data_IF_210591488407
#
_entry.id   IF_210591488407
#
_cell.length_a   1.000
_cell.length_b   1.000
_cell.length_c   1.000
_cell.angle_alpha   90.00
_cell.angle_beta   90.00
_cell.angle_gamma   90.00
#
_symmetry.space_group_name_H-M   'P 1'
#
loop_
_entity.id
_entity.type
_entity.pdbx_description
1 polymer ?
#
# COMPACT_ATOMS: atom_id res chain seq x y z
N UNK A 1 -10.24 1.24 28.79
CA UNK A 1 -9.51 -0.10 28.95
C UNK A 1 -7.81 -0.12 28.62
N UNK A 2 -6.96 -0.56 29.09
CA UNK A 2 -5.33 0.13 28.71
C UNK A 2 -5.16 -0.89 27.30
N UNK A 3 -4.66 0.26 26.40
CA UNK A 3 -4.32 -0.48 24.75
C UNK A 3 -3.49 -1.85 25.37
N UNK A 4 -2.65 -2.20 26.06
CA UNK A 4 -2.28 -3.29 26.40
C UNK A 4 -3.19 -4.58 25.76
N UNK A 5 -4.31 -3.87 27.09
CA UNK A 5 -5.44 -5.42 26.83
C UNK A 5 -6.13 -5.49 25.80
N UNK A 6 -6.35 -4.17 24.81
CA UNK A 6 -6.83 -4.03 23.62
C UNK A 6 -5.84 -5.09 22.85
N UNK A 7 -4.51 -4.65 22.67
CA UNK A 7 -3.89 -5.66 21.89
C UNK A 7 -3.60 -6.94 22.30
N UNK A 8 -3.96 -7.41 23.29
CA UNK A 8 -3.76 -8.71 23.79
C UNK A 8 -5.41 -9.75 23.32
N UNK A 9 -6.49 -8.77 23.37
CA UNK A 9 -7.38 -9.02 22.72
C UNK A 9 -7.48 -9.28 21.27
N UNK A 10 -6.60 -8.54 20.53
CA UNK A 10 -6.59 -8.42 18.92
C UNK A 10 -5.84 -9.86 18.53
N UNK A 11 -4.76 -9.92 19.25
CA UNK A 11 -3.88 -11.16 19.08
C UNK A 11 -5.02 -12.36 19.37
N UNK A 12 -6.25 -12.13 20.67
CA UNK A 12 -6.79 -13.31 20.60
C UNK A 12 -8.06 -13.60 19.52
N UNK A 13 -8.24 -12.90 19.16
CA UNK A 13 -9.19 -12.60 17.81
C UNK A 13 -8.53 -12.71 16.60
N UNK A 14 -7.41 -12.53 16.35
CA UNK A 14 -6.91 -12.67 15.06
C UNK A 14 -6.12 -14.30 14.92
N UNK A 15 -5.61 -14.79 16.35
CA UNK A 15 -5.52 -16.23 16.42
C UNK A 15 -6.55 -17.41 15.63
N UNK A 16 -7.68 -16.98 15.47
CA UNK A 16 -9.17 -17.70 15.47
C UNK A 16 -9.11 -18.22 14.20
N UNK A 17 -9.60 -19.18 13.85
CA UNK A 17 -9.15 -20.05 12.69
C UNK A 17 -9.76 -19.70 11.30
N UNK A 18 -11.22 -18.90 11.57
CA UNK A 18 -11.59 -18.04 10.74
C UNK A 18 -10.89 -16.37 10.01
N UNK A 19 -10.61 -16.30 11.19
CA UNK A 19 -9.75 -14.85 10.93
C UNK A 19 -7.83 -15.24 9.88
N UNK A 20 -7.55 -16.35 10.35
CA UNK A 20 -6.69 -16.88 9.89
C UNK A 20 -6.67 -17.60 8.64
N UNK A 21 -7.36 -18.15 7.99
CA UNK A 21 -8.47 -18.22 6.67
C UNK A 21 -8.14 -17.65 6.15
N UNK A 22 -8.66 -16.51 6.50
CA UNK A 22 -8.73 -14.69 5.60
C UNK A 22 -7.95 -13.89 5.59
N UNK A 23 -6.52 -13.99 6.56
CA UNK A 23 -5.40 -13.50 6.41
C UNK A 23 -4.30 -14.56 5.92
N UNK A 24 -4.40 -15.64 5.45
CA UNK A 24 -3.84 -16.68 4.54
C UNK A 24 -4.54 -16.33 3.05
N UNK A 25 -5.36 -16.44 3.10
CA UNK A 25 -5.88 -15.83 1.79
C UNK A 25 -5.68 -15.06 0.98
N UNK A 26 -5.72 -13.84 1.89
CA UNK A 26 -5.42 -12.33 1.43
C UNK A 26 -4.19 -12.42 0.87
N UNK A 27 -3.11 -13.27 1.59
CA UNK A 27 -1.64 -12.96 1.44
C UNK A 27 -1.37 -13.85 0.45
N UNK A 28 -2.35 -14.18 -0.03
CA UNK A 28 -1.87 -15.77 -1.19
C UNK A 28 -2.50 -14.65 -2.20
N UNK A 29 -3.23 -14.18 -2.44
CA UNK A 29 -4.30 -13.46 -2.96
C UNK A 29 -2.68 -12.32 -3.78
N UNK A 30 -2.81 -11.47 -2.65
CA UNK A 30 -1.98 -10.31 -2.42
C UNK A 30 -0.57 -10.81 -3.75
N UNK A 31 0.01 -12.01 -2.48
CA UNK A 31 1.17 -12.09 -3.52
C UNK A 31 1.01 -12.15 -4.89
N UNK A 32 -0.11 -13.46 -5.33
CA UNK A 32 -0.38 -14.09 -6.87
C UNK A 32 -0.76 -12.66 -7.52
N UNK A 33 -1.53 -12.29 -7.02
CA UNK A 33 -1.74 -10.85 -7.75
C UNK A 33 -0.44 -9.30 -8.07
N UNK A 34 0.27 -9.45 -6.99
CA UNK A 34 1.26 -8.79 -7.04
C UNK A 34 2.74 -9.54 -8.01
N UNK A 35 2.43 -10.69 -8.47
CA UNK A 35 3.17 -11.16 -9.44
C UNK A 35 2.38 -10.96 -10.83
N UNK A 36 1.52 -10.65 -10.61
CA UNK A 36 1.08 -10.39 -12.35
C UNK A 36 1.47 -8.64 -12.68
N UNK A 37 2.58 -8.30 -14.09
CA UNK A 37 3.29 -7.06 -14.04
C UNK A 37 1.67 -5.91 -14.53
N UNK A 38 1.28 -4.91 -13.94
CA UNK A 38 0.66 -4.43 -13.80
C UNK A 38 -0.59 -4.37 -13.13
N UNK A 39 -0.55 -5.04 -12.41
CA UNK A 39 -1.82 -5.24 -11.39
C UNK A 39 -1.80 -5.36 -9.76
N UNK A 40 -1.91 -4.12 -9.07
CA UNK A 40 -1.83 -3.51 -8.01
C UNK A 40 -2.92 -4.26 -6.71
N UNK A 41 -2.45 -3.90 -5.43
CA UNK A 41 -3.27 -4.16 -4.42
C UNK A 41 -4.38 -3.42 -4.01
N UNK A 42 -4.09 -2.03 -4.76
CA UNK A 42 -5.46 -1.41 -5.32
C UNK A 42 -7.16 -2.10 -5.98
N UNK A 43 -6.61 -2.33 -6.94
CA UNK A 43 -7.24 -2.78 -7.93
C UNK A 43 -7.67 -3.90 -7.06
N UNK A 44 -6.97 -5.16 -6.63
CA UNK A 44 -7.13 -6.55 -5.96
C UNK A 44 -8.11 -6.15 -4.96
N UNK A 45 -8.04 -5.21 -4.26
CA UNK A 45 -9.32 -5.08 -2.98
C UNK A 45 -10.56 -4.52 -4.02
N UNK A 46 -10.33 -3.45 -5.11
CA UNK A 46 -11.30 -2.65 -5.57
C UNK A 46 -12.60 -4.07 -5.78
N UNK A 47 -11.78 -5.04 -6.56
CA UNK A 47 -12.39 -6.06 -7.36
C UNK A 47 -13.36 -7.18 -6.49
N UNK A 48 -12.80 -6.98 -5.11
CA UNK A 48 -12.93 -7.65 -3.78
C UNK A 48 -14.22 -7.42 -2.75
N UNK A 49 -14.13 -5.80 -3.25
CA UNK A 49 -15.01 -4.83 -2.36
C UNK A 49 -16.87 -5.12 -2.33
N UNK A 50 -17.28 -5.79 -3.41
CA UNK A 50 -18.37 -6.56 -3.29
C UNK A 50 -19.13 -7.81 -2.39
N UNK A 51 -17.38 -8.55 -1.46
CA UNK A 51 -17.50 -9.04 -0.75
C UNK A 51 -17.76 -8.70 0.76
N UNK A 52 -17.71 -7.50 0.86
CA UNK A 52 -17.98 -6.85 1.77
C UNK A 52 -19.32 -6.87 2.44
N UNK A 53 -20.42 -7.26 1.63
CA UNK A 53 -21.64 -6.96 1.93
C UNK A 53 -22.00 -8.73 2.56
N UNK A 54 -21.38 -9.45 2.36
CA UNK A 54 -21.26 -10.91 2.22
C UNK A 54 -20.68 -11.11 3.74
N UNK A 55 -19.24 -10.82 4.36
CA UNK A 55 -18.46 -11.04 5.32
C UNK A 55 -18.20 -10.06 6.89
N UNK A 56 -18.16 -10.29 7.87
CA UNK A 56 -17.73 -9.91 8.99
C UNK A 56 -16.41 -8.77 8.40
N UNK A 57 -16.61 -7.35 9.11
CA UNK A 57 -15.62 -6.58 8.75
C UNK A 57 -14.46 -6.78 9.03
N UNK A 58 -14.07 -7.04 10.67
CA UNK A 58 -12.60 -7.24 10.84
C UNK A 58 -12.00 -9.02 9.87
N UNK A 59 -12.65 -10.08 9.34
CA UNK A 59 -12.52 -10.77 8.19
C UNK A 59 -11.49 -10.10 7.15
N UNK A 60 -12.48 -9.48 6.35
CA UNK A 60 -12.59 -8.72 5.36
C UNK A 60 -11.08 -7.62 5.44
N UNK A 61 -10.78 -6.50 6.55
CA UNK A 61 -9.95 -6.26 6.83
C UNK A 61 -8.26 -6.99 6.97
N UNK A 62 -8.83 -7.96 7.72
CA UNK A 62 -7.43 -8.79 7.44
C UNK A 62 -7.20 -9.55 6.29
N UNK A 63 -8.14 -10.04 4.98
CA UNK A 63 -7.74 -9.93 3.77
C UNK A 63 -7.30 -9.06 2.94
N UNK A 64 -7.71 -7.67 3.36
CA UNK A 64 -7.09 -6.54 2.70
C UNK A 64 -5.94 -6.14 2.82
N UNK A 65 -5.90 -6.07 4.18
CA UNK A 65 -4.19 -6.71 4.77
C UNK A 65 -3.65 -6.83 4.12
N UNK A 66 -3.69 -8.45 4.43
CA UNK A 66 -2.97 -9.58 3.44
C UNK A 66 -2.76 -9.43 2.09
N UNK A 67 -3.99 -8.63 1.19
CA UNK A 67 -3.32 -8.40 -0.03
C UNK A 67 -2.47 -7.06 -0.07
N UNK A 68 -2.75 -5.89 0.25
CA UNK A 68 -1.63 -5.32 0.46
C UNK A 68 -0.40 -5.90 0.75
N UNK A 69 -0.25 -6.31 1.97
CA UNK A 69 1.12 -6.56 2.11
C UNK A 69 1.75 -7.94 1.25
N UNK A 70 0.67 -8.78 1.28
CA UNK A 70 1.14 -9.46 -0.36
C UNK A 70 1.62 -8.75 -1.49
N UNK A 71 0.86 -8.05 -1.82
CA UNK A 71 0.89 -6.77 -3.24
C UNK A 71 2.42 -6.46 -3.29
N UNK A 72 2.48 -5.73 -2.31
CA UNK A 72 4.01 -5.23 -2.25
C UNK A 72 4.92 -5.80 -2.62
N UNK A 73 5.25 -6.88 -1.78
CA UNK A 73 6.26 -8.08 -1.77
C UNK A 73 5.75 -8.62 -3.16
N UNK A 74 4.85 -9.26 -3.70
CA UNK A 74 4.63 -9.90 -4.73
C UNK A 74 5.44 -9.12 -6.06
N UNK A 75 4.95 -7.77 -5.91
CA UNK A 75 5.51 -6.70 -7.25
C UNK A 75 7.03 -6.95 -7.70
N UNK A 76 7.95 -7.41 -6.19
CA UNK A 76 9.45 -7.49 -6.30
C UNK A 76 9.44 -8.62 -7.30
N UNK A 77 8.98 -9.68 -7.41
CA UNK A 77 9.34 -10.63 -7.68
C UNK A 77 9.46 -10.46 -9.41
N UNK A 78 8.67 -10.00 -9.80
CA UNK A 78 8.26 -9.15 -11.14
C UNK A 78 9.41 -8.43 -11.49
N UNK A 79 9.08 -7.23 -10.46
CA UNK A 79 11.21 -6.27 -10.79
C UNK A 79 11.97 -6.88 -10.63
N UNK A 80 12.19 -8.30 -9.97
CA UNK A 80 13.05 -8.90 -10.05
C UNK A 80 13.58 -9.54 -11.48
N UNK A 81 12.32 -10.80 -11.28
CA UNK A 81 12.82 -11.66 -12.29
C UNK A 81 12.57 -11.09 -14.21
N UNK A 82 11.98 -10.08 -13.72
CA UNK A 82 11.24 -9.62 -15.60
C UNK A 82 11.62 -8.70 -15.73
N UNK A 83 11.89 -7.58 -14.82
CA UNK A 83 12.28 -5.96 -14.90
C UNK A 83 10.95 -5.16 -15.42
N UNK A 84 9.39 -5.54 -14.73
CA UNK A 84 8.36 -5.27 -14.67
C UNK A 84 7.65 -4.97 -13.37
N UNK A 85 7.99 -4.22 -13.16
CA UNK A 85 7.52 -3.89 -11.83
C UNK A 85 5.82 -3.82 -11.64
N UNK A 86 4.88 -4.05 -11.18
CA UNK A 86 3.48 -4.13 -10.69
C UNK A 86 3.26 -2.78 -10.18
N UNK A 87 4.01 -2.36 -9.04
CA UNK A 87 4.12 -1.24 -8.33
C UNK A 87 5.06 -0.45 -8.86
N UNK A 88 4.86 1.24 -8.56
CA UNK A 88 5.73 2.09 -8.99
C UNK A 88 6.95 2.39 -7.93
N UNK A 89 6.55 1.91 -6.49
CA UNK A 89 7.95 2.07 -5.49
C UNK A 89 8.47 0.54 -5.96
N UNK A 90 8.14 -0.37 -6.20
CA UNK A 90 8.88 -1.71 -6.99
C UNK A 90 10.08 -1.20 -8.01
N UNK A 91 9.82 -0.43 -8.71
CA UNK A 91 10.92 0.28 -9.90
C UNK A 91 12.26 -0.12 -8.84
N UNK A 92 12.26 0.56 -8.01
CA UNK A 92 13.36 0.76 -8.19
C UNK A 92 14.25 -0.41 -7.23
N UNK A 93 13.17 -1.47 -6.81
CA UNK A 93 14.04 -2.61 -6.26
C UNK A 93 14.57 -3.39 -7.86
N UNK A 94 13.91 -3.07 -9.02
CA UNK A 94 14.07 -3.57 -10.47
C UNK A 94 15.49 -2.81 -10.49
N UNK A 95 16.01 -1.65 -10.27
CA UNK A 95 17.68 -1.46 -10.72
C UNK A 95 18.57 -2.30 -10.41
N UNK A 96 18.29 -2.93 -8.97
CA UNK A 96 19.50 -4.16 -8.72
C UNK A 96 19.22 -5.04 -8.99
N UNK A 97 18.55 -5.74 -8.45
CA UNK A 97 17.30 -6.63 -8.76
C UNK A 97 17.56 -7.80 -9.67
N UNK A 98 17.27 -6.71 -10.61
CA UNK A 98 17.12 -7.73 -11.98
C UNK A 98 18.40 -7.84 -12.41
N UNK A 99 19.66 -6.73 -12.27
CA UNK A 99 20.98 -7.40 -12.43
C UNK A 99 21.53 -7.92 -11.76
N UNK A 100 20.66 -8.17 -10.24
CA UNK A 100 21.48 -9.34 -9.90
C UNK A 100 20.76 -10.98 -10.64
N UNK A 101 19.50 -10.53 -10.70
CA UNK A 101 18.94 -12.06 -11.44
C UNK A 101 19.73 -12.19 -12.66
N UNK A 102 20.02 -11.39 -13.53
CA UNK A 102 21.21 -11.63 -14.97
C UNK A 102 22.14 -12.20 -14.81
N UNK A 103 22.44 -11.60 -13.65
CA UNK A 103 24.63 -12.64 -13.02
C UNK A 103 23.87 -13.62 -12.43
N UNK A 104 22.80 -14.31 -12.59
CA UNK A 104 22.36 -15.61 -11.37
C UNK A 104 22.46 -15.44 -10.52
N UNK A 105 22.40 -14.78 -9.51
CA UNK A 105 22.18 -14.15 -8.39
C UNK A 105 20.37 -13.78 -7.80
N UNK A 106 19.66 -14.41 -8.53
CA UNK A 106 18.09 -14.15 -8.50
C UNK A 106 17.75 -14.62 -7.31
N UNK A 107 18.15 -15.92 -6.94
CA UNK A 107 17.44 -16.32 -5.21
C UNK A 107 18.10 -15.63 -4.21
N UNK A 108 19.39 -14.89 -4.29
CA UNK A 108 19.65 -14.07 -3.05
C UNK A 108 19.22 -12.88 -3.15
N UNK A 109 18.85 -12.04 -4.64
CA UNK A 109 17.86 -10.92 -5.00
C UNK A 109 16.37 -11.33 -3.90
N UNK A 110 15.69 -12.32 -4.56
CA UNK A 110 14.21 -12.81 -3.99
C UNK A 110 14.25 -12.97 -2.27
N UNK A 111 15.44 -13.40 -1.53
CA UNK A 111 15.54 -14.00 -0.31
C UNK A 111 15.33 -12.87 -0.24
N UNK A 112 16.65 -11.74 -0.05
CA UNK A 112 16.57 -10.58 0.67
C UNK A 112 15.67 -9.60 0.36
N UNK A 113 14.32 -9.61 -0.79
CA UNK A 113 13.45 -8.62 -1.03
C UNK A 113 12.47 -9.31 0.42
N UNK A 114 12.30 -11.31 0.33
CA UNK A 114 10.85 -11.91 0.78
C UNK A 114 11.29 -11.58 2.17
N UNK A 115 12.90 -11.30 2.81
CA UNK A 115 13.21 -11.31 4.55
C UNK A 115 12.83 -10.03 4.45
N UNK A 116 13.54 -8.72 3.69
CA UNK A 116 13.02 -7.09 4.06
C UNK A 116 11.82 -7.34 4.03
N UNK A 117 11.03 -7.74 3.04
CA UNK A 117 9.35 -7.46 3.24
C UNK A 117 8.71 -7.75 4.83
N UNK A 118 9.40 -8.94 5.19
CA UNK A 118 9.02 -9.71 6.43
C UNK A 118 9.08 -8.61 7.65
N UNK A 119 10.65 -8.29 7.70
CA UNK A 119 11.52 -7.55 8.75
C UNK A 119 10.93 -6.00 9.07
N UNK A 120 10.78 -5.52 8.17
CA UNK A 120 10.16 -4.40 7.73
C UNK A 120 8.23 -4.00 7.83
N UNK A 121 7.78 -5.14 7.45
CA UNK A 121 6.47 -4.87 7.38
C UNK A 121 6.29 -5.06 9.06
N UNK A 122 6.96 -6.60 9.78
CA UNK A 122 6.56 -6.21 11.31
C UNK A 122 6.73 -5.08 12.01
N UNK A 123 8.07 -4.52 11.78
CA UNK A 123 8.62 -3.35 12.19
C UNK A 123 7.55 -2.08 12.31
N UNK A 124 7.10 -2.38 10.92
CA UNK A 124 6.00 -1.03 10.61
C UNK A 124 4.91 -1.37 11.50
N UNK A 125 4.34 -2.48 11.26
CA UNK A 125 3.15 -2.73 12.13
C UNK A 125 3.04 -2.45 13.46
N UNK A 126 4.13 -3.20 14.06
CA UNK A 126 4.62 -2.70 15.47
C UNK A 126 4.90 -1.14 15.63
N UNK A 127 5.68 -0.76 14.81
CA UNK A 127 5.51 1.10 15.05
C UNK A 127 4.36 1.87 14.94
N UNK A 128 3.04 1.04 13.66
CA UNK A 128 1.70 1.47 13.50
C UNK A 128 1.26 1.06 15.17
N UNK A 129 1.03 0.09 16.00
CA UNK A 129 0.35 0.14 17.28
C UNK A 129 0.61 0.94 18.28
N UNK A 130 2.03 1.51 18.47
CA UNK A 130 2.55 2.15 19.47
C UNK A 130 2.32 3.93 18.90
N UNK A 131 2.55 4.32 17.58
CA UNK A 131 2.61 5.74 17.41
C UNK A 131 1.13 6.21 16.55
N UNK A 132 -0.18 4.95 16.48
CA UNK A 132 -1.07 5.54 16.22
C UNK A 132 -1.88 5.94 17.43
N UNK A 133 -2.08 5.40 18.92
CA UNK A 133 -2.76 6.34 19.78
C UNK A 133 -2.08 7.62 20.04
N UNK A 134 -1.34 7.99 19.37
CA UNK A 134 -0.18 9.37 20.19
C UNK A 134 -0.50 10.23 19.30
N UNK A 135 -0.77 9.51 17.56
CA UNK A 135 -1.31 10.18 16.53
C UNK A 135 -2.75 10.91 16.90
N UNK A 136 -3.63 9.87 17.36
CA UNK A 136 -4.73 10.00 17.41
C UNK A 136 -5.22 11.22 18.88
N UNK A 137 -4.19 10.77 19.81
CA UNK A 137 -4.42 12.02 20.56
C UNK A 137 -3.79 13.48 20.53
N UNK A 138 -3.09 13.91 19.63
CA UNK A 138 -3.44 15.00 18.67
C UNK A 138 -3.83 15.31 17.87
N UNK A 139 -4.60 14.47 16.92
CA UNK A 139 -5.62 14.90 16.17
C UNK A 139 -7.11 15.03 16.90
N UNK A 140 -7.68 14.94 17.79
CA UNK A 140 -8.72 14.75 18.96
C UNK A 140 -8.14 16.09 19.23
N UNK A 141 -7.59 17.07 19.08
CA UNK A 141 -6.84 18.63 19.61
C UNK A 141 -7.09 19.29 18.27
N UNK A 142 -7.16 19.05 17.05
CA UNK A 142 -7.49 19.97 15.98
C UNK A 142 -8.92 20.26 16.33
N UNK A 143 -9.26 21.39 15.62
CA UNK A 143 -10.68 22.05 15.59
C UNK A 143 -10.95 21.68 14.00
N UNK A 144 -11.89 22.20 13.56
CA UNK A 144 -12.66 22.45 11.84
C UNK A 144 -11.43 22.62 11.44
N UNK A 145 -10.91 23.74 11.52
CA UNK A 145 -9.86 24.88 10.51
C UNK A 145 -8.77 23.85 10.37
N UNK A 146 -8.09 23.35 11.57
CA UNK A 146 -6.60 22.68 11.12
C UNK A 146 -6.84 21.17 10.47
N UNK A 147 -8.55 20.41 10.93
CA UNK A 147 -8.41 19.56 10.13
C UNK A 147 -8.60 19.53 8.53
N UNK A 148 -9.50 20.44 8.33
CA UNK A 148 -9.70 21.35 7.10
C UNK A 148 -8.48 21.56 5.87
N UNK A 149 -7.77 22.22 6.75
CA UNK A 149 -6.20 22.38 6.26
C UNK A 149 -5.49 21.26 5.93
N UNK A 150 -5.57 20.33 7.09
CA UNK A 150 -4.93 18.98 6.91
C UNK A 150 -5.21 18.01 5.62
N UNK A 151 -6.67 18.10 5.23
CA UNK A 151 -7.61 17.59 4.30
C UNK A 151 -7.13 18.10 3.04
N UNK A 152 -6.77 19.50 3.20
CA UNK A 152 -6.11 19.92 1.72
C UNK A 152 -5.03 20.29 1.57
N UNK A 153 -3.93 20.07 2.72
CA UNK A 153 -2.95 19.43 2.20
C UNK A 153 -2.75 18.12 1.99
N UNK A 154 -3.14 17.31 2.27
CA UNK A 154 -3.00 16.02 1.83
C UNK A 154 -3.55 15.38 0.31
N UNK A 155 -4.38 15.93 -0.15
CA UNK A 155 -5.49 15.83 -1.27
C UNK A 155 -4.51 16.60 -2.44
N UNK A 156 -3.70 17.86 -2.00
CA UNK A 156 -2.18 18.55 -3.20
C UNK A 156 -1.56 17.92 -3.06
N UNK A 157 -0.46 17.69 -1.64
CA UNK A 157 0.38 16.35 -1.56
C UNK A 157 0.47 14.79 -2.08
N UNK A 158 -0.66 14.34 -1.75
CA UNK A 158 -0.75 13.38 -2.61
C UNK A 158 -1.00 13.36 -3.96
N UNK A 159 -1.88 14.33 -4.61
CA UNK A 159 -1.94 14.56 -5.98
C UNK A 159 -0.46 15.29 -6.62
N UNK A 160 0.33 15.87 -6.27
CA UNK A 160 1.40 16.42 -6.29
C UNK A 160 2.70 15.77 -6.25
N UNK A 161 2.65 14.81 -5.52
CA UNK A 161 3.70 13.96 -5.75
C UNK A 161 3.57 12.77 -6.04
N UNK A 162 2.38 11.65 -6.31
CA UNK A 162 2.26 10.46 -6.43
C UNK A 162 1.77 10.43 -8.75
N UNK A 163 1.76 11.54 -9.17
CA UNK A 163 2.11 11.83 -10.10
C UNK A 163 2.86 12.47 -11.39
N UNK A 164 2.77 11.49 -12.68
CA UNK A 164 4.05 12.56 -13.29
C UNK A 164 3.65 13.59 -13.61
N UNK A 165 2.68 13.55 -13.45
CA UNK A 165 1.99 15.19 -13.45
C UNK A 165 0.83 15.76 -13.02
N UNK A 166 1.60 17.22 -12.21
CA UNK A 166 1.05 18.22 -11.03
C UNK A 166 -0.54 18.05 -11.63
N UNK A 167 -0.44 18.95 -12.98
CA UNK A 167 -2.17 19.17 -13.63
C UNK A 167 -2.62 18.16 -13.83
N UNK A 168 -2.45 16.86 -14.41
CA UNK A 168 -3.18 15.62 -14.57
C UNK A 168 -3.60 15.45 -13.24
N UNK A 169 -2.59 15.02 -11.87
CA UNK A 169 -3.39 15.16 -10.86
C UNK A 169 -4.39 16.00 -10.41
N UNK A 170 -3.94 17.16 -10.37
CA UNK A 170 -4.68 18.15 -9.79
C UNK A 170 -6.54 18.31 -10.34
N UNK A 171 -6.49 17.98 -12.14
CA UNK A 171 -7.60 17.93 -12.52
C UNK A 171 -7.99 16.27 -11.96
N UNK A 172 -7.76 15.27 -12.25
CA UNK A 172 -8.28 14.47 -11.58
C UNK A 172 -8.99 14.79 -10.17
N UNK A 173 -8.12 15.32 -9.24
CA UNK A 173 -8.65 15.74 -7.67
C UNK A 173 -9.70 16.55 -8.20
N UNK A 174 -9.91 17.40 -8.56
CA UNK A 174 -10.99 18.32 -9.01
C UNK A 174 -12.22 17.30 -9.61
N UNK A 175 -12.04 16.82 -10.58
CA UNK A 175 -12.99 15.95 -10.87
C UNK A 175 -13.72 14.85 -9.96
N UNK A 176 -12.73 14.23 -9.62
CA UNK A 176 -13.09 13.29 -8.32
C UNK A 176 -14.06 14.26 -6.99
N UNK A 177 -13.38 15.48 -6.72
CA UNK A 177 -14.71 16.31 -6.02
C UNK A 177 -15.85 16.98 -6.48
N UNK A 178 -15.67 17.21 -7.48
CA UNK A 178 -17.23 17.43 -8.29
C UNK A 178 -18.48 15.54 -8.00
N UNK A 179 -17.60 14.89 -8.97
CA UNK A 179 -18.44 13.77 -8.38
C UNK A 179 -18.80 13.03 -6.87
N UNK A 180 -17.76 13.17 -6.16
CA UNK A 180 -18.01 13.56 -4.87
C UNK A 180 -19.39 14.20 -4.17
N UNK A 181 -19.50 15.38 -4.54
CA UNK A 181 -20.52 16.46 -4.58
C UNK A 181 -22.00 15.75 -5.14
N UNK A 182 -22.05 15.09 -5.37
CA UNK A 182 -23.17 14.57 -6.31
C UNK A 182 -23.96 14.03 -5.42
N UNK A 183 -25.33 14.24 -4.66
CA UNK A 183 -26.23 13.51 -3.93
C UNK A 183 -26.92 14.66 -2.29
N UNK A 184 -27.70 13.95 -1.93
CA UNK A 184 -27.88 14.71 -0.72
C UNK A 184 -26.92 15.26 0.76
N UNK A 185 -26.36 16.30 0.67
CA UNK A 185 -25.38 16.83 1.17
C UNK A 185 -26.09 16.48 3.08
N UNK A 186 -25.17 15.76 3.70
CA UNK A 186 -25.62 15.00 4.75
C UNK A 186 -25.78 15.95 6.20
N UNK A 187 -25.14 17.24 5.94
CA UNK A 187 -25.26 18.23 7.00
C UNK A 187 -26.47 18.94 6.86
N UNK A 188 -26.41 19.75 5.42
CA UNK A 188 -27.78 20.61 4.98
C UNK A 188 -28.77 20.07 4.77
N UNK A 189 -28.93 18.40 4.53
CA UNK A 189 -30.19 17.66 3.34
C UNK A 189 -30.23 18.23 2.04
N UNK A 190 -29.80 19.22 1.50
CA UNK A 190 -29.64 19.59 0.13
C UNK A 190 -29.23 18.90 -0.49
N UNK A 191 -30.02 18.82 -2.19
CA UNK A 191 -29.59 17.57 -2.82
C UNK A 191 -28.46 18.65 -3.93
N UNK A 192 -27.42 17.85 -4.04
CA UNK A 192 -26.50 19.21 -5.27
C UNK A 192 -26.12 18.18 -5.91
N UNK A 193 -25.99 18.58 -7.29
CA UNK A 193 -25.72 18.37 -8.65
C UNK A 193 -26.30 16.86 -8.76
N UNK A 194 -27.84 17.22 -8.79
CA UNK A 194 -28.97 16.11 -9.28
C UNK A 194 -29.48 16.33 -10.22
N UNK A 195 -29.23 17.72 -11.16
CA UNK A 195 -29.59 18.00 -11.91
C UNK A 195 -31.66 17.80 -12.45
N UNK A 196 -31.96 18.51 -11.31
CA UNK A 196 -33.47 18.27 -11.67
C UNK A 196 -34.22 17.67 -10.62
N UNK A 197 -33.70 16.70 -9.73
CA UNK A 197 -34.19 15.75 -8.54
C UNK A 197 -34.47 14.47 -9.36
N UNK A 198 -33.10 14.15 -10.33
CA UNK A 198 -33.15 12.19 -10.38
C UNK A 198 -32.93 11.63 -9.47
N UNK A 199 -34.10 10.78 -9.14
CA UNK A 199 -33.82 9.95 -7.71
C UNK A 199 -32.52 9.06 -7.58
N UNK A 200 -31.80 8.49 -8.85
CA UNK A 200 -30.78 7.77 -8.85
C UNK A 200 -29.79 8.91 -8.09
N UNK A 201 -29.67 10.10 -8.74
CA UNK A 201 -28.51 10.69 -8.13
C UNK A 201 -28.54 11.30 -6.55
N UNK A 202 -29.82 11.15 -6.07
CA UNK A 202 -29.89 11.94 -4.86
C UNK A 202 -29.32 10.75 -3.59
N UNK A 203 -29.14 9.66 -4.29
CA UNK A 203 -27.97 8.27 -3.14
C UNK A 203 -26.91 8.86 -3.57
N UNK A 204 -26.09 9.63 -4.58
CA UNK A 204 -25.14 10.13 -4.79
C UNK A 204 -24.29 8.71 -5.67
N UNK A 205 -23.16 9.14 -6.45
CA UNK A 205 -22.02 8.04 -6.78
C UNK A 205 -21.81 6.71 -5.59
N UNK A 206 -22.61 5.44 -6.18
CA UNK A 206 -22.04 4.11 -5.19
C UNK A 206 -20.54 4.40 -5.25
N UNK A 207 -20.13 4.21 -4.05
CA UNK A 207 -18.37 4.14 -3.83
C UNK A 207 -17.52 3.17 -4.63
N UNK A 208 -18.56 1.63 -4.41
CA UNK A 208 -17.79 0.11 -4.59
C UNK A 208 -18.07 0.58 -6.13
N UNK A 209 -18.83 1.25 -6.89
CA UNK A 209 -18.72 0.54 -8.37
C UNK A 209 -18.29 1.67 -9.10
N UNK A 210 -17.97 3.07 -8.22
CA UNK A 210 -16.82 3.86 -9.10
C UNK A 210 -15.42 3.28 -8.82
N UNK A 211 -15.20 2.79 -7.46
CA UNK A 211 -13.75 2.31 -7.60
C UNK A 211 -13.31 1.08 -8.40
N UNK A 212 -14.57 0.11 -9.08
CA UNK A 212 -14.45 -0.76 -9.70
C UNK A 212 -15.00 -0.32 -11.26
N UNK A 213 -15.47 0.28 -11.60
CA UNK A 213 -15.55 1.15 -12.43
C UNK A 213 -13.55 2.20 -12.88
N UNK A 214 -13.43 2.74 -11.75
CA UNK A 214 -12.00 3.15 -12.28
C UNK A 214 -10.91 2.47 -12.33
N UNK A 215 -10.83 1.32 -11.06
CA UNK A 215 -9.86 0.73 -11.01
C UNK A 215 -9.90 -0.57 -12.53
N UNK A 216 -10.90 -1.50 -11.74
CA UNK A 216 -10.74 -2.67 -12.99
C UNK A 216 -11.29 -2.53 -14.29
N UNK A 217 -12.19 -1.62 -14.34
CA UNK A 217 -12.51 -1.18 -16.30
C UNK A 217 -11.63 -0.42 -16.87
N UNK A 218 -10.44 0.51 -15.95
CA UNK A 218 -9.72 1.14 -16.33
C UNK A 218 -8.56 0.26 -16.91
N UNK A 219 -8.08 -0.32 -15.92
CA UNK A 219 -6.83 -1.53 -16.13
C UNK A 219 -6.74 -2.23 -17.24
N UNK A 220 -8.72 -3.06 -17.42
CA UNK A 220 -8.88 -3.49 -18.46
C UNK A 220 -8.62 -3.03 -19.52
N UNK A 221 -9.14 -1.53 -19.95
CA UNK A 221 -8.93 -0.81 -21.63
C UNK A 221 -7.61 -0.84 -21.27
N UNK A 222 -6.47 -0.27 -20.33
CA UNK A 222 -5.39 0.10 -20.07
C UNK A 222 -4.39 -1.15 -21.27
N UNK A 223 -4.84 -2.61 -20.52
CA UNK A 223 -4.06 -3.79 -20.72
C UNK A 223 -4.57 -3.92 -22.14
N UNK A 224 -5.68 -3.88 -22.29
CA UNK A 224 -5.55 -4.31 -23.92
C UNK A 224 -5.56 -3.44 -24.83
N UNK A 225 -5.52 -1.53 -24.46
CA UNK A 225 -4.52 -1.03 -25.53
C UNK A 225 -3.36 -1.36 -25.08
N UNK A 226 -2.47 -1.80 -24.28
CA UNK A 226 -0.91 -2.13 -24.57
C UNK A 226 -0.86 -3.48 -24.88
N UNK A 227 -1.38 -4.34 -25.20
CA UNK A 227 -0.96 -5.55 -25.51
C UNK A 227 -0.52 -5.49 -27.11
N UNK A 228 -0.96 -4.16 -27.70
CA UNK A 228 -0.92 -4.31 -29.20
C UNK A 228 0.12 -3.34 -29.36
N UNK A 229 1.19 -2.63 -28.04
CA UNK A 229 2.58 -2.51 -28.51
C UNK A 229 4.08 -2.92 -28.14
N UNK A 230 4.04 -3.72 -27.52
CA UNK A 230 5.65 -4.06 -27.39
C UNK A 230 5.69 -6.18 -27.34
N UNK A 231 5.64 -6.85 -28.22
CA UNK A 231 6.68 -7.97 -28.47
C UNK A 231 7.75 -7.70 -28.14
N UNK A 232 8.34 -7.63 -26.75
CA UNK A 232 9.80 -7.92 -26.61
C UNK A 232 9.68 -8.93 -25.90
N UNK A 233 10.32 -9.94 -26.25
CA UNK A 233 10.52 -11.73 -25.57
C UNK A 233 10.52 -11.41 -24.07
N UNK A 234 10.10 -11.22 -23.33
CA UNK A 234 10.48 -11.29 -21.80
C UNK A 234 11.10 -12.38 -21.45
N UNK A 235 12.46 -12.17 -20.98
CA UNK A 235 13.46 -13.09 -20.64
C UNK A 235 13.14 -13.51 -19.06
N UNK A 236 12.25 -14.75 -19.32
CA UNK A 236 12.00 -15.35 -18.06
C UNK A 236 13.69 -15.96 -17.40
N UNK A 237 13.45 -15.39 -16.57
CA UNK A 237 15.20 -15.23 -15.74
C UNK A 237 14.64 -16.80 -14.80
N UNK A 238 14.73 -18.15 -15.19
CA UNK A 238 14.75 -19.61 -14.41
C UNK A 238 15.80 -19.68 -13.52
N UNK A 239 16.24 -19.84 -12.53
CA UNK A 239 16.95 -19.72 -11.30
C UNK A 239 17.71 -21.62 -12.06
N UNK A 240 18.95 -21.82 -12.54
CA UNK A 240 19.30 -22.52 -13.15
C UNK A 240 19.83 -24.02 -11.96
N UNK A 241 19.92 -23.38 -10.62
CA UNK A 241 19.84 -24.61 -9.62
C UNK A 241 18.90 -24.07 -8.14
N UNK A 242 18.18 -24.91 -7.86
CA UNK A 242 17.41 -24.78 -6.28
C UNK A 242 17.74 -24.41 -5.11
N UNK A 243 18.90 -24.45 -4.56
CA UNK A 243 19.62 -24.69 -3.42
C UNK A 243 21.13 -23.27 -3.26
N UNK A 244 21.44 -23.68 -4.40
CA UNK A 244 22.65 -22.63 -4.76
C UNK A 244 23.04 -21.03 -4.43
N UNK A 245 21.38 -20.45 -4.57
CA UNK A 245 21.22 -19.20 -4.66
C UNK A 245 20.86 -18.43 -3.58
N UNK A 246 20.94 -19.17 -2.53
CA UNK A 246 20.25 -18.53 -1.38
C UNK A 246 21.22 -17.23 -0.68
N UNK A 247 20.67 -16.41 0.38
CA UNK A 247 21.97 -15.80 0.67
C UNK A 247 22.87 -16.13 1.49
N UNK A 248 24.20 -15.51 0.45
CA UNK A 248 25.30 -16.19 1.66
C UNK A 248 25.42 -15.24 3.18
N UNK A 249 26.31 -15.26 3.99
CA UNK A 249 27.17 -14.67 4.99
C UNK A 249 27.05 -13.16 5.20
N UNK A 250 27.55 -13.37 3.63
CA UNK A 250 28.14 -12.15 3.52
C UNK A 250 26.65 -11.24 2.52
N UNK A 251 25.67 -11.90 2.23
CA UNK A 251 24.47 -11.04 1.99
C UNK A 251 23.93 -10.80 3.02
N UNK A 252 23.58 -11.44 3.99
CA UNK A 252 23.10 -11.53 4.75
C UNK A 252 23.93 -10.24 6.11
N UNK A 253 24.88 -9.90 6.28
CA UNK A 253 25.88 -8.97 6.81
C UNK A 253 25.71 -8.10 6.36
N UNK A 254 25.39 -7.85 4.63
CA UNK A 254 25.23 -6.58 3.93
C UNK A 254 23.84 -6.33 3.93
N UNK A 255 22.47 -7.09 4.53
CA UNK A 255 21.15 -6.76 4.04
C UNK A 255 20.65 -6.14 5.55
N UNK A 256 21.20 -6.80 6.12
CA UNK A 256 20.27 -6.45 7.91
C UNK A 256 20.39 -5.21 8.38
N UNK A 257 21.31 -4.29 7.97
CA UNK A 257 21.26 -2.85 8.09
C UNK A 257 20.23 -2.04 7.25
N UNK A 258 20.37 -2.38 5.72
CA UNK A 258 19.60 -1.63 4.90
C UNK A 258 18.19 -1.88 5.18
N UNK A 259 17.51 -2.87 5.63
CA UNK A 259 16.54 -3.90 6.17
C UNK A 259 15.82 -2.28 7.27
N UNK A 260 16.63 -2.52 8.08
CA UNK A 260 16.46 -1.67 9.11
C UNK A 260 16.42 -0.13 8.93
N UNK A 261 17.47 0.21 8.37
CA UNK A 261 16.97 1.92 7.66
C UNK A 261 15.89 2.14 6.44
N UNK A 262 16.29 0.89 5.90
CA UNK A 262 14.29 0.79 5.10
C UNK A 262 13.04 1.34 5.29
N UNK A 263 13.04 0.06 6.63
CA UNK A 263 11.84 0.24 7.28
C UNK A 263 11.89 1.26 8.26
N UNK A 264 12.91 2.22 8.28
CA UNK A 264 12.78 3.25 9.06
C UNK A 264 11.97 4.78 7.95
N UNK A 265 12.66 4.80 6.89
CA UNK A 265 12.36 5.89 6.04
C UNK A 265 10.81 5.52 5.39
N UNK A 266 10.09 4.11 5.40
CA UNK A 266 9.55 3.37 4.88
C UNK A 266 8.06 3.93 5.92
N UNK A 267 8.29 3.55 6.72
CA UNK A 267 7.42 3.49 7.90
C UNK A 267 7.02 5.51 7.95
N UNK A 268 7.91 6.27 8.62
CA UNK A 268 7.82 7.64 9.08
C UNK A 268 7.30 8.07 7.96
N UNK A 269 8.08 8.41 6.73
CA UNK A 269 7.36 8.89 5.48
C UNK A 269 5.91 8.56 4.84
N UNK A 270 5.54 6.90 4.58
CA UNK A 270 4.27 6.65 4.49
C UNK A 270 3.42 7.00 5.88
N UNK A 271 3.75 7.26 6.69
CA UNK A 271 2.95 7.98 8.11
C UNK A 271 2.49 9.29 7.47
N UNK A 272 3.25 10.04 7.04
CA UNK A 272 3.47 11.67 6.55
C UNK A 272 2.19 11.55 5.42
N UNK A 273 1.26 12.48 5.92
CA UNK A 273 0.22 13.02 4.63
C UNK A 273 0.17 13.34 3.49
N UNK A 274 1.54 12.90 2.74
CA UNK A 274 1.87 13.73 1.87
C UNK A 274 2.58 13.16 0.15
N UNK A 275 2.64 11.82 0.84
CA UNK A 275 2.74 10.99 -0.54
C UNK A 275 3.12 9.33 -0.34
N UNK A 276 2.79 8.49 -1.08
CA UNK A 276 3.28 6.90 -0.74
C UNK A 276 4.47 6.65 -0.98
N UNK A 277 4.81 4.89 -0.60
CA UNK A 277 6.23 4.35 -1.11
C UNK A 277 7.09 5.04 -2.29
N UNK A 278 7.27 5.66 -3.03
CA UNK A 278 7.61 5.67 -3.59
C UNK A 278 9.12 6.72 -3.47
N UNK A 279 8.93 7.67 -2.45
CA UNK A 279 9.77 8.64 -2.50
C UNK A 279 10.56 7.82 -1.38
N UNK A 280 10.27 7.06 0.13
CA UNK A 280 11.29 6.23 0.95
C UNK A 280 12.02 5.22 0.01
N UNK A 281 11.48 4.35 -0.56
CA UNK A 281 12.18 3.37 -1.57
C UNK A 281 13.38 4.23 -2.41
N UNK A 282 12.80 5.09 -2.94
CA UNK A 282 14.23 6.15 -3.54
C UNK A 282 15.12 6.51 -2.62
N UNK A 283 14.58 7.45 -1.88
CA UNK A 283 15.69 7.24 -0.76
C UNK A 283 16.00 6.53 0.29
N UNK A 284 15.68 5.37 0.83
CA UNK A 284 16.38 4.76 0.99
C UNK A 284 17.78 3.87 -0.02
N UNK A 285 17.50 4.01 -1.56
CA UNK A 285 18.46 3.28 -2.34
C UNK A 285 19.50 4.42 -2.67
N UNK A 286 19.27 5.54 -2.74
CA UNK A 286 20.57 6.77 -2.84
C UNK A 286 21.28 6.71 -0.97
N UNK A 287 20.59 6.44 -0.26
CA UNK A 287 21.41 6.31 0.79
C UNK A 287 22.30 5.11 0.87
N UNK A 288 21.50 3.79 0.74
CA UNK A 288 22.23 2.45 0.71
C UNK A 288 23.78 2.63 -0.40
N UNK A 289 23.43 3.77 -1.72
CA UNK A 289 24.42 3.92 -2.25
C UNK A 289 25.76 4.64 -1.62
N UNK A 290 24.76 5.84 -1.05
CA UNK A 290 26.24 6.32 -0.25
C UNK A 290 26.76 5.79 1.23
N UNK A 291 26.07 5.07 2.01
CA UNK A 291 26.56 4.50 2.76
C UNK A 291 27.30 3.16 2.62
N UNK A 292 27.45 2.62 1.26
CA UNK A 292 27.82 0.99 1.20
C UNK A 292 29.29 1.83 0.91
N UNK A 293 29.80 0.58 1.35
CA UNK A 293 31.33 0.40 2.06
C UNK A 293 31.97 0.24 0.14
N UNK A 294 31.28 -0.32 -1.17
CA UNK A 294 30.84 -0.80 -2.28
C UNK A 294 30.55 -0.10 -3.41
N UNK A 295 30.62 1.42 -3.20
CA UNK A 295 29.51 1.79 -3.99
C UNK A 295 29.10 1.78 -6.01
N UNK A 296 30.78 1.23 -6.20
CA UNK A 296 30.89 0.77 -7.21
C UNK A 296 29.95 -0.23 -8.00
N UNK A 297 29.46 -0.91 -6.93
CA UNK A 297 28.47 -2.39 -7.23
C UNK A 297 27.29 -2.26 -7.63
N UNK A 298 26.84 -0.58 -7.12
CA UNK A 298 25.52 -0.06 -7.69
C UNK A 298 25.22 0.07 -8.91
N UNK A 299 23.88 0.33 -9.75
CA UNK A 299 23.93 0.31 -10.86
C UNK A 299 24.75 -1.50 -11.49
N UNK A 300 25.10 -2.04 -10.83
CA UNK A 300 25.56 -3.58 -11.51
C UNK A 300 24.93 -4.87 -10.57
N UNK A 301 23.93 -4.60 -9.90
CA UNK A 301 23.29 -5.73 -8.93
C UNK A 301 23.86 -5.38 -7.35
N UNK A 302 24.23 -4.85 -6.83
CA UNK A 302 23.85 -4.42 -5.58
C UNK A 302 22.90 -4.89 -4.36
N UNK A 303 23.10 -5.63 -3.79
CA UNK A 303 22.32 -5.94 -2.49
C UNK A 303 21.58 -5.62 -2.12
N UNK A 304 22.15 -4.57 -1.40
CA UNK A 304 22.15 -3.32 -0.35
C UNK A 304 20.65 -2.55 -0.99
N UNK A 305 21.17 -2.06 -2.67
CA UNK A 305 20.19 -1.63 -3.14
C UNK A 305 18.63 -2.16 -3.51
N UNK A 306 18.72 -3.45 -3.08
CA UNK A 306 17.98 -4.11 -3.13
C UNK A 306 17.06 -4.54 -1.81
N UNK A 307 17.76 -4.48 -0.81
CA UNK A 307 17.40 -5.28 0.79
C UNK A 307 16.90 -3.59 0.98
N UNK A 308 17.70 -2.46 1.03
CA UNK A 308 16.93 -0.90 1.87
C UNK A 308 15.51 -0.83 0.87
N UNK A 309 15.17 -0.49 -0.09
CA UNK A 309 14.29 -0.17 -0.96
C UNK A 309 13.64 -1.41 -0.30
N UNK A 310 13.24 -2.33 -0.69
CA UNK A 310 12.40 -3.58 -0.56
C UNK A 310 11.77 -2.94 1.27
N UNK A 311 13.00 -3.14 1.80
CA UNK A 311 12.22 -3.16 3.26
C UNK A 311 11.00 -1.16 3.75
N UNK A 312 11.91 -0.54 2.71
CA UNK A 312 11.46 0.88 3.16
C UNK A 312 9.85 1.01 2.32
N UNK A 313 9.81 0.14 1.19
CA UNK A 313 8.08 -0.61 0.25
C UNK A 313 7.01 -1.00 1.08
N UNK A 314 7.56 -2.06 2.11
CA UNK A 314 7.13 -2.58 3.01
C UNK A 314 6.78 -2.34 4.14
N UNK A 315 7.73 -1.42 4.93
CA UNK A 315 7.00 -0.56 6.24
C UNK A 315 6.25 0.60 5.42
N UNK A 316 6.29 1.76 4.45
CA UNK A 316 5.59 1.87 4.26
C UNK A 316 4.40 2.00 3.94
N UNK A 317 4.28 0.70 3.28
CA UNK A 317 2.57 0.17 3.25
C UNK A 317 1.93 0.55 4.75
N UNK A 318 2.64 -0.51 5.98
CA UNK A 318 2.24 -0.26 7.07
C UNK A 318 2.10 1.33 7.64
N UNK A 319 2.78 2.33 7.32
CA UNK A 319 3.11 3.74 7.30
C UNK A 319 2.07 4.28 6.72
N UNK A 320 1.34 3.90 5.59
CA UNK A 320 -0.02 4.18 4.81
C UNK A 320 -0.73 4.24 5.75
N UNK A 321 -1.44 3.31 6.40
CA UNK A 321 -2.29 2.68 7.63
C UNK A 321 -2.47 3.92 8.20
N UNK A 322 -1.32 4.89 9.03
CA UNK A 322 -1.23 5.42 9.71
C UNK A 322 -2.32 6.53 9.85
N UNK A 323 -2.36 7.58 8.92
CA UNK A 323 -2.78 8.67 8.40
C UNK A 323 -4.68 7.93 8.15
N UNK A 324 -4.45 6.98 7.58
CA UNK A 324 -6.40 6.36 7.20
C UNK A 324 -6.55 5.80 8.47
N UNK A 325 -6.19 5.36 9.26
CA UNK A 325 -6.99 4.72 10.60
C UNK A 325 -6.92 6.05 11.31
N UNK A 326 -5.80 6.66 11.73
CA UNK A 326 -5.90 7.75 12.92
C UNK A 326 -6.79 9.14 12.51
N UNK A 327 -6.28 9.39 11.30
CA UNK A 327 -7.12 10.98 10.17
C UNK A 327 -8.26 10.18 9.56
N UNK A 328 -8.68 9.39 8.81
CA UNK A 328 -9.42 9.09 7.79
C UNK A 328 -9.10 9.82 6.75
N UNK A 329 -7.70 9.73 7.08
CA UNK A 329 -7.27 10.71 5.48
C UNK A 329 -6.37 9.68 4.35
N UNK A 330 -6.75 9.08 3.34
CA UNK A 330 -5.93 8.25 2.34
C UNK A 330 -4.80 9.02 1.46
N UNK A 331 -3.76 8.02 2.01
CA UNK A 331 -2.29 9.00 1.29
C UNK A 331 -1.96 8.23 0.16
N UNK A 332 -2.51 7.23 -0.25
CA UNK A 332 -2.35 6.03 -1.57
C UNK A 332 -3.67 5.69 -2.39
N UNK A 333 -3.41 4.93 -3.51
CA UNK A 333 -4.45 4.86 -3.89
C UNK A 333 -4.80 3.42 -3.23
N UNK A 334 -4.35 2.63 -2.77
CA UNK A 334 -4.86 1.48 -1.83
C UNK A 334 -5.55 1.75 -1.04
N UNK A 335 -5.08 3.01 0.20
CA UNK A 335 -5.59 3.71 0.94
C UNK A 335 -7.00 4.58 0.94
N UNK A 336 -6.75 4.51 -0.52
CA UNK A 336 -8.21 5.40 -0.64
C UNK A 336 -9.35 4.25 -1.21
N UNK A 337 -8.79 2.94 -1.58
CA UNK A 337 -9.82 1.85 -1.60
C UNK A 337 -10.33 1.07 -0.42
N UNK A 338 -9.28 0.91 0.92
CA UNK A 338 -9.39 0.22 2.11
C UNK A 338 -10.27 1.28 2.52
N UNK A 339 -10.30 3.14 2.28
CA UNK A 339 -11.24 4.22 2.83
C UNK A 339 -12.76 3.42 2.27
N UNK A 340 -13.27 3.26 0.89
CA UNK A 340 -13.97 2.52 0.50
C UNK A 340 -14.44 1.73 1.23
N UNK A 341 -13.68 0.68 1.48
CA UNK A 341 -14.17 -0.60 2.50
C UNK A 341 -14.55 -0.08 3.28
N UNK A 342 -13.98 0.16 4.58
CA UNK A 342 -14.76 1.03 5.83
C UNK A 342 -16.06 1.85 5.35
N UNK A 343 -16.01 2.42 4.43
CA UNK A 343 -17.69 3.33 3.83
C UNK A 343 -18.59 2.42 3.89
N UNK A 344 -18.09 1.33 2.83
CA UNK A 344 -19.09 0.03 2.64
C UNK A 344 -19.78 -0.66 3.85
N UNK A 345 -18.98 -0.77 4.89
CA UNK A 345 -19.33 -1.17 6.82
C UNK A 345 -20.19 -0.13 7.35
N UNK A 346 -19.83 1.03 6.63
CA UNK A 346 -20.41 2.32 7.40
C UNK A 346 -19.81 2.67 8.65
N UNK A 347 -18.20 2.22 8.67
CA UNK A 347 -17.50 2.44 9.42
C UNK A 347 -16.39 3.60 9.15
N UNK A 348 -16.55 4.99 9.50
CA UNK A 348 -15.53 6.19 9.82
C UNK A 348 -14.44 6.34 10.39
N UNK A 349 -13.28 6.05 9.47
CA UNK A 349 -12.00 6.14 9.96
C UNK A 349 -11.67 7.39 10.33
N UNK A 350 -10.61 7.65 11.51
CA UNK A 350 -10.62 9.00 11.83
C UNK A 350 -10.16 8.85 13.61
N UNK A 351 -9.55 9.82 14.20
CA UNK A 351 -9.58 10.08 15.56
C UNK A 351 -10.43 8.62 16.73
N UNK A 352 -11.85 8.62 16.21
CA UNK A 352 -12.46 7.56 16.94
C UNK A 352 -12.26 6.60 16.71
N UNK A 353 -11.80 5.95 15.67
CA UNK A 353 -11.70 4.74 15.25
C UNK A 353 -11.32 3.78 16.43
N UNK A 354 -10.14 4.16 17.01
CA UNK A 354 -9.75 3.31 17.94
C UNK A 354 -10.26 2.84 19.14
N UNK A 355 -11.43 3.44 19.40
CA UNK A 355 -12.33 3.72 20.43
C UNK A 355 -14.19 2.73 20.10
N UNK A 356 -14.27 3.65 19.15
CA UNK A 356 -15.65 2.70 18.55
C UNK A 356 -15.52 1.48 17.71
N UNK A 357 -14.59 1.51 17.08
CA UNK A 357 -14.04 -0.07 16.17
C UNK A 357 -12.91 -0.85 16.81
N UNK A 358 -12.57 -0.70 18.40
CA UNK A 358 -11.76 -1.11 18.92
C UNK A 358 -11.32 -2.46 18.60
N UNK A 359 -12.44 -3.83 18.07
CA UNK A 359 -11.88 -4.82 18.31
C UNK A 359 -11.57 -5.08 16.53
N UNK A 360 -11.95 -4.20 15.75
CA UNK A 360 -11.51 -4.17 14.25
C UNK A 360 -9.82 -3.81 14.39
N UNK A 361 -9.58 -2.59 14.70
CA UNK A 361 -8.14 -1.82 14.79
C UNK A 361 -7.37 -2.68 15.25
N UNK A 362 -7.60 -3.49 16.34
CA UNK A 362 -6.33 -4.35 16.67
C UNK A 362 -6.25 -5.83 16.55
N UNK A 363 -7.57 -5.96 15.78
CA UNK A 363 -7.13 -7.49 15.36
C UNK A 363 -6.33 -7.85 13.74
#
# INVERSE_FOLDING_TARGET
MNYFEQLINGFGNALTPSILIYGFAGCLAGTLVGVLPGIGPALTIALLLPLTFKAPAVAMFVLFAGIYYGGMYGGSTTAILLNTPGESSSVVTSLEGNKMAKRGLAGSALATAAIGSFVAGTIGTIALTFFAPIVVSVALTFGPAEYFSLMVLAAVSVTAVLGNSVVRGMTSLSLGLIIGLVGIDLQSGQPRFTFGGIMELLNGVEVVVAVVGLFAVGDALFLAWQGREKSKKTVIISPKNKWYNWMTKEDWKRSWKPWLRGSFYGFFIGALPTGGAEVPTLLSYYTEKKLSKKPEEFGKGAIEGVAGPEAANNAAAAGVLMPLLTLGIPTSATAAVLLSAFESYGIRPGPTLLTQQSNLVWT
#
